data_IF_194619599083
#
_entry.id   IF_194619599083
#
_cell.length_a   1.000
_cell.length_b   1.000
_cell.length_c   1.000
_cell.angle_alpha   90.00
_cell.angle_beta   90.00
_cell.angle_gamma   90.00
#
_symmetry.space_group_name_H-M   'P 1'
#
loop_
_entity.id
_entity.type
_entity.pdbx_description
1 polymer ?
#
# COMPACT_ATOMS: atom_id res chain seq x y z
N UNK A 1 0.56 -15.04 -21.19
CA UNK A 1 0.12 -14.07 -19.91
C UNK A 1 1.41 -14.42 -18.41
N UNK A 2 2.22 -13.36 -18.60
CA UNK A 2 3.38 -13.42 -17.26
C UNK A 2 2.29 -13.21 -16.07
N UNK A 3 2.09 -13.97 -14.72
CA UNK A 3 2.35 -13.17 -13.92
C UNK A 3 2.42 -11.83 -13.19
N UNK A 4 2.16 -11.00 -12.71
CA UNK A 4 2.47 -9.80 -12.29
C UNK A 4 2.47 -10.04 -10.46
N UNK A 5 3.85 -9.34 -9.94
CA UNK A 5 4.20 -9.70 -8.27
C UNK A 5 3.89 -8.55 -7.81
N UNK A 6 3.24 -8.49 -6.41
CA UNK A 6 3.20 -7.39 -5.93
C UNK A 6 3.59 -7.78 -4.27
N UNK A 7 3.82 -6.67 -4.14
CA UNK A 7 4.53 -6.38 -2.63
C UNK A 7 3.67 -5.80 -1.73
N UNK A 8 3.66 -5.91 0.38
CA UNK A 8 2.68 -5.52 0.97
C UNK A 8 3.80 -4.35 1.80
N UNK A 9 3.49 -3.09 2.10
CA UNK A 9 4.55 -1.92 2.08
C UNK A 9 4.97 -1.97 3.67
N UNK A 10 4.30 -3.29 4.34
CA UNK A 10 4.72 -3.54 5.47
C UNK A 10 6.28 -3.74 5.67
N UNK A 11 6.52 -4.23 4.58
CA UNK A 11 8.18 -4.47 4.74
C UNK A 11 9.19 -3.56 4.76
N UNK A 12 8.46 -2.83 4.62
CA UNK A 12 9.29 -1.31 4.50
C UNK A 12 9.02 -0.14 6.52
N UNK A 13 7.73 -0.43 6.51
CA UNK A 13 7.02 0.41 7.79
C UNK A 13 5.60 -0.23 7.85
N UNK A 14 5.86 -0.53 9.73
CA UNK A 14 4.47 -1.12 10.25
C UNK A 14 3.73 0.11 10.38
N UNK A 15 1.78 -0.07 10.24
CA UNK A 15 1.61 0.81 10.64
C UNK A 15 0.91 0.59 12.31
N UNK A 16 0.86 -0.45 12.66
CA UNK A 16 0.48 -0.54 14.11
C UNK A 16 1.67 -0.44 15.23
N UNK A 17 2.76 -0.94 14.81
CA UNK A 17 4.31 -0.57 15.31
C UNK A 17 5.17 0.42 14.64
N UNK A 18 4.93 1.89 14.90
CA UNK A 18 5.83 2.79 14.63
C UNK A 18 6.69 2.62 14.44
N UNK A 19 7.79 2.38 15.66
CA UNK A 19 9.09 2.10 15.65
C UNK A 19 9.39 1.27 14.62
N UNK A 20 9.19 0.40 13.92
CA UNK A 20 9.64 -0.78 12.53
C UNK A 20 9.36 0.18 11.54
N UNK A 21 10.41 1.13 10.82
CA UNK A 21 10.49 1.56 9.98
C UNK A 21 9.49 2.85 9.59
N UNK A 22 8.81 3.30 10.71
CA UNK A 22 7.78 4.66 10.49
C UNK A 22 8.38 5.92 10.04
N UNK A 23 9.86 5.82 10.14
CA UNK A 23 10.36 7.07 9.44
C UNK A 23 11.23 6.65 8.08
N UNK A 24 10.73 5.29 7.71
CA UNK A 24 11.44 5.46 6.27
C UNK A 24 9.72 5.90 5.36
N UNK A 25 10.35 7.24 4.25
CA UNK A 25 9.72 7.56 3.56
C UNK A 25 8.77 6.89 2.85
N UNK A 26 7.84 6.95 2.06
CA UNK A 26 7.05 6.94 1.06
C UNK A 26 7.37 6.43 -0.26
N UNK A 27 8.47 7.62 -0.48
CA UNK A 27 9.13 7.67 -1.13
C UNK A 27 10.33 6.47 -2.08
N UNK A 28 11.06 5.90 -0.98
CA UNK A 28 11.82 5.06 -0.41
C UNK A 28 11.30 3.54 -0.71
N UNK A 29 9.94 3.40 0.12
CA UNK A 29 9.54 2.01 -0.03
C UNK A 29 8.88 1.79 -1.75
N UNK A 30 8.55 2.90 -2.54
CA UNK A 30 7.78 2.72 -3.81
C UNK A 30 8.82 2.32 -4.72
N UNK A 31 9.89 3.46 -4.52
CA UNK A 31 11.66 3.61 -5.33
C UNK A 31 12.28 1.83 -5.43
N UNK A 32 12.38 1.20 -3.82
CA UNK A 32 12.82 0.30 -3.40
C UNK A 32 11.73 -1.39 -4.08
N UNK A 33 10.30 -0.78 -4.09
CA UNK A 33 9.91 -1.94 -4.62
C UNK A 33 9.36 -2.47 -6.02
N UNK A 34 9.88 -1.18 -6.57
CA UNK A 34 10.59 -0.87 -8.05
C UNK A 34 11.48 -2.00 -8.66
N UNK A 35 12.67 -1.47 -7.76
CA UNK A 35 14.08 -2.04 -7.86
C UNK A 35 14.30 -3.23 -7.70
N UNK A 36 13.48 -3.72 -6.56
CA UNK A 36 13.18 -5.15 -6.32
C UNK A 36 12.54 -5.61 -7.52
N UNK A 37 11.82 -5.30 -8.42
CA UNK A 37 11.24 -5.93 -9.75
C UNK A 37 9.76 -6.30 -9.37
N UNK A 38 9.14 -6.03 -8.80
CA UNK A 38 7.67 -5.71 -8.44
C UNK A 38 6.91 -4.61 -9.46
N UNK A 39 5.53 -5.35 -9.82
CA UNK A 39 4.95 -4.37 -10.63
C UNK A 39 3.76 -4.06 -9.75
N UNK A 40 3.40 -4.34 -8.81
CA UNK A 40 2.63 -3.29 -7.36
C UNK A 40 3.04 -3.07 -6.05
N UNK A 41 1.68 -2.55 -5.71
CA UNK A 41 1.97 -2.71 -3.97
C UNK A 41 0.76 -2.60 -3.45
N UNK A 42 0.52 -3.30 -2.18
CA UNK A 42 -0.36 -2.87 -1.55
C UNK A 42 -0.81 -1.28 -0.94
N UNK A 43 -2.26 -0.88 -0.57
CA UNK A 43 -2.06 0.40 0.39
C UNK A 43 -1.31 0.13 1.43
N UNK A 44 -1.07 0.72 1.88
CA UNK A 44 -0.31 1.50 3.76
C UNK A 44 -0.75 2.95 4.34
N UNK A 45 -0.78 3.02 5.74
CA UNK A 45 -0.88 3.89 6.24
C UNK A 45 -0.26 5.31 5.60
N UNK A 46 0.94 5.05 5.27
CA UNK A 46 1.39 6.21 4.36
C UNK A 46 0.80 6.98 3.28
N UNK A 47 -0.21 5.85 2.83
CA UNK A 47 -0.67 6.35 1.46
C UNK A 47 -1.57 7.04 0.69
N UNK A 48 -1.85 8.15 0.31
CA UNK A 48 -2.58 9.00 0.13
C UNK A 48 -3.89 8.34 -0.31
N UNK A 49 -4.92 8.21 0.32
CA UNK A 49 -6.11 7.88 0.36
C UNK A 49 -7.07 8.32 -1.07
N UNK A 50 -6.84 9.02 -1.55
CA UNK A 50 -7.26 9.75 -2.62
C UNK A 50 -7.40 9.19 -3.88
N UNK A 51 -7.17 8.47 -4.57
CA UNK A 51 -7.09 7.40 -5.91
C UNK A 51 -7.29 8.51 -6.79
N UNK A 52 -7.51 9.82 -6.77
CA UNK A 52 -6.85 10.98 -8.18
C UNK A 52 -5.08 11.35 -7.45
N UNK A 53 -5.09 10.98 -6.51
CA UNK A 53 -3.33 11.43 -6.14
C UNK A 53 -2.57 9.82 -6.07
N UNK A 54 -2.98 9.26 -5.58
CA UNK A 54 -2.19 7.67 -5.19
C UNK A 54 -2.26 7.31 -6.92
N UNK A 55 -3.31 7.07 -7.58
CA UNK A 55 -2.69 6.67 -8.86
C UNK A 55 -1.65 7.01 -9.85
N UNK A 56 -1.80 8.55 -9.85
CA UNK A 56 -0.45 9.44 -10.61
C UNK A 56 0.92 8.73 -10.15
N UNK A 57 0.87 8.92 -8.57
CA UNK A 57 2.00 8.58 -7.69
C UNK A 57 2.80 7.12 -7.73
N UNK A 58 1.68 6.12 -7.82
CA UNK A 58 2.27 4.77 -8.22
C UNK A 58 3.00 4.93 -9.46
N UNK A 59 2.03 5.75 -10.63
CA UNK A 59 2.74 5.30 -11.47
C UNK A 59 4.16 6.14 -12.18
N UNK A 60 4.53 6.77 -11.51
CA UNK A 60 5.90 7.33 -11.57
C UNK A 60 7.09 6.52 -10.92
N UNK A 61 6.41 5.17 -10.30
CA UNK A 61 7.39 4.41 -10.16
C UNK A 61 7.00 2.88 -10.87
N UNK A 62 6.14 3.04 -12.06
CA UNK A 62 5.75 1.58 -12.52
C UNK A 62 5.06 0.82 -11.83
N UNK A 63 4.64 1.15 -11.10
CA UNK A 63 3.68 0.52 -9.62
C UNK A 63 1.97 0.79 -9.91
N UNK A 64 1.36 -0.37 -9.44
CA UNK A 64 0.00 -0.47 -9.73
C UNK A 64 -0.29 -0.67 -7.69
N UNK A 65 -1.35 -0.76 -7.88
CA UNK A 65 -2.38 -0.91 -6.36
C UNK A 65 -2.42 -1.92 -7.01
N UNK A 66 -2.55 -3.31 -5.96
CA UNK A 66 -3.24 -4.34 -6.33
C UNK A 66 -3.91 -5.07 -5.10
N UNK A 67 -4.07 -4.07 -4.15
CA UNK A 67 -4.90 -4.57 -2.81
C UNK A 67 -4.97 -3.74 -1.82
N UNK A 68 -5.88 -3.56 -0.99
CA UNK A 68 -5.64 -3.14 0.29
C UNK A 68 -6.34 -3.35 1.71
N UNK A 69 -6.00 -3.25 2.58
CA UNK A 69 -6.66 -3.85 4.21
C UNK A 69 -7.74 -3.14 4.20
N UNK A 70 -8.72 -3.40 4.87
CA UNK A 70 -10.11 -2.71 5.45
C UNK A 70 -10.07 -3.43 7.12
N UNK A 71 -10.59 -2.86 7.78
CA UNK A 71 -10.91 -2.91 8.99
C UNK A 71 -12.42 -3.12 9.28
N UNK A 72 -13.24 -4.31 9.03
CA UNK A 72 -14.56 -4.60 9.00
C UNK A 72 -14.67 -4.18 10.79
N UNK A 73 -15.94 -3.64 10.80
CA UNK A 73 -16.26 -3.49 12.68
C UNK A 73 -17.74 -4.27 12.64
N UNK A 74 -18.25 -5.09 12.22
CA UNK A 74 -18.86 -6.07 11.84
C UNK A 74 -19.48 -6.27 13.15
N UNK A 75 -19.22 -6.53 14.13
CA UNK A 75 -19.71 -6.86 15.63
C UNK A 75 -20.65 -5.49 16.36
N UNK A 76 -20.23 -4.28 15.64
CA UNK A 76 -20.84 -2.79 16.11
C UNK A 76 -21.50 -2.18 14.61
N UNK A 77 -21.36 -2.43 13.32
CA UNK A 77 -22.25 -1.89 12.16
C UNK A 77 -22.79 -3.19 11.92
N UNK A 78 -23.92 -2.80 11.07
CA UNK A 78 -24.90 -4.02 10.08
C UNK A 78 -23.67 -3.74 8.74
N UNK A 79 -23.73 -4.88 8.00
CA UNK A 79 -23.54 -5.11 7.05
C UNK A 79 -23.64 -4.14 5.90
N UNK A 80 -24.71 -2.80 5.72
CA UNK A 80 -25.40 -2.30 4.95
C UNK A 80 -24.38 -0.89 6.01
N UNK A 81 -23.99 -0.71 6.50
CA UNK A 81 -23.50 0.73 7.17
C UNK A 81 -21.61 0.36 7.08
N UNK A 82 -21.07 -1.09 6.71
CA UNK A 82 -20.01 -1.07 5.96
C UNK A 82 -19.58 -0.63 4.92
#
# INVERSE_FOLDING_TARGET
MAIKLGVAPIAWSNDDLPELGGDTPLDVCLRESHEAGYSGTESGGKFPLDASVLGPLLSQYDLQLVSGWFSGRLLELSVAEE
#
